data_IF_544651415144
#
_entry.id   IF_544651415144
#
_cell.length_a   1.000
_cell.length_b   1.000
_cell.length_c   1.000
_cell.angle_alpha   90.00
_cell.angle_beta   90.00
_cell.angle_gamma   90.00
#
_symmetry.space_group_name_H-M   'P 1'
#
loop_
_entity.id
_entity.type
_entity.pdbx_description
1 polymer ?
#
# COMPACT_ATOMS: atom_id res chain seq x y z
N UNK A 1 -2.03 26.18 -15.25
CA UNK A 1 -1.34 26.81 -14.13
C UNK A 1 -1.45 25.63 -13.18
N UNK A 2 -2.62 24.74 -13.15
CA UNK A 2 -3.23 23.65 -12.06
C UNK A 2 -1.81 22.69 -11.88
N UNK A 3 -1.51 22.31 -12.89
CA UNK A 3 -0.61 21.14 -13.31
C UNK A 3 0.88 20.77 -12.91
N UNK A 4 1.51 22.33 -12.86
CA UNK A 4 2.56 22.88 -11.73
C UNK A 4 2.71 23.17 -10.34
N UNK A 5 1.34 23.34 -10.29
CA UNK A 5 0.76 23.22 -8.56
C UNK A 5 0.91 21.62 -8.27
N UNK A 6 -0.08 21.26 -8.61
CA UNK A 6 0.18 19.55 -8.36
C UNK A 6 1.36 18.81 -8.25
N UNK A 7 2.31 19.39 -9.44
CA UNK A 7 3.67 18.68 -8.79
C UNK A 7 4.58 18.98 -7.92
N UNK A 8 4.24 20.67 -7.36
CA UNK A 8 4.79 21.31 -6.61
C UNK A 8 5.01 20.63 -5.21
N UNK A 9 3.26 20.49 -4.93
CA UNK A 9 2.74 19.75 -3.69
C UNK A 9 2.98 18.38 -3.32
N UNK A 10 3.26 17.41 -4.57
CA UNK A 10 3.80 16.06 -4.51
C UNK A 10 5.03 16.01 -4.11
N UNK A 11 5.90 16.85 -5.23
CA UNK A 11 7.47 16.97 -4.91
C UNK A 11 7.88 16.89 -3.53
N UNK A 12 7.04 18.18 -2.68
CA UNK A 12 7.27 18.80 -1.20
C UNK A 12 6.74 17.42 -0.37
N UNK A 13 5.58 16.83 -0.53
CA UNK A 13 5.17 16.12 0.38
C UNK A 13 6.28 14.59 0.42
N UNK A 14 6.56 14.22 -0.77
CA UNK A 14 7.68 13.09 -0.75
C UNK A 14 9.17 13.68 -0.44
N UNK A 15 9.43 14.94 -0.13
CA UNK A 15 10.36 15.49 0.27
C UNK A 15 10.49 15.50 2.08
N UNK A 16 9.17 15.94 2.36
CA UNK A 16 8.52 15.63 3.94
C UNK A 16 8.80 14.63 4.63
N UNK A 17 8.93 13.33 3.46
CA UNK A 17 8.03 12.01 3.64
C UNK A 17 9.56 11.18 3.82
N UNK A 18 10.53 11.83 2.33
CA UNK A 18 11.85 11.16 2.88
C UNK A 18 12.67 11.85 3.67
N UNK A 19 12.64 13.40 4.20
CA UNK A 19 13.03 13.48 5.85
C UNK A 19 12.46 12.91 6.79
N UNK A 20 11.40 11.99 7.13
CA UNK A 20 10.59 11.72 8.39
C UNK A 20 11.25 10.26 8.15
N UNK A 21 11.53 9.37 6.95
CA UNK A 21 12.54 8.35 7.04
C UNK A 21 13.58 8.27 7.61
N UNK A 22 14.30 9.90 6.91
CA UNK A 22 15.78 9.98 7.52
C UNK A 22 16.32 10.17 9.01
N UNK A 23 14.76 10.78 9.68
CA UNK A 23 15.02 10.90 11.03
C UNK A 23 14.67 9.57 11.84
N UNK A 24 13.74 9.33 11.36
CA UNK A 24 13.92 7.91 11.79
C UNK A 24 14.47 6.60 11.87
N UNK A 25 15.44 6.30 10.80
CA UNK A 25 16.13 5.26 10.68
C UNK A 25 17.35 6.16 11.76
N UNK A 26 17.78 6.99 11.92
CA UNK A 26 18.31 7.10 13.35
C UNK A 26 17.88 6.94 14.37
N UNK A 27 16.66 6.77 14.61
CA UNK A 27 16.07 6.72 15.78
C UNK A 27 15.63 5.18 16.50
N UNK A 28 15.48 4.41 15.22
CA UNK A 28 15.07 3.18 15.21
C UNK A 28 15.93 1.76 16.01
N UNK A 29 16.72 2.38 16.51
CA UNK A 29 17.60 2.10 17.52
C UNK A 29 17.13 1.78 18.52
N UNK A 30 16.22 3.06 19.06
CA UNK A 30 15.94 3.03 20.01
C UNK A 30 14.44 2.48 20.83
N UNK A 31 13.51 2.52 19.77
CA UNK A 31 12.17 1.39 20.27
C UNK A 31 12.11 0.82 18.54
N UNK A 32 12.00 -0.50 18.72
CA UNK A 32 11.17 -1.66 18.00
C UNK A 32 10.20 -1.30 16.90
N UNK A 33 9.44 -0.16 17.62
CA UNK A 33 8.11 0.22 17.21
C UNK A 33 7.93 0.80 15.97
N UNK A 34 9.49 1.71 15.78
CA UNK A 34 9.66 2.67 14.77
C UNK A 34 9.76 2.04 13.65
N UNK A 35 10.54 0.70 13.81
CA UNK A 35 10.95 -0.01 12.73
C UNK A 35 9.42 -0.25 11.85
N UNK A 36 8.52 -0.61 12.25
CA UNK A 36 7.08 -0.70 11.58
C UNK A 36 6.82 0.51 10.75
N UNK A 37 6.74 1.99 11.87
CA UNK A 37 6.40 3.05 10.90
C UNK A 37 7.36 3.35 10.05
N UNK A 38 8.95 2.80 10.02
CA UNK A 38 9.66 3.17 8.97
C UNK A 38 9.12 2.38 7.68
N UNK A 39 8.99 1.30 7.76
CA UNK A 39 8.96 0.45 6.79
C UNK A 39 7.38 0.97 5.91
N UNK A 40 6.17 1.24 6.53
CA UNK A 40 5.42 1.71 5.90
C UNK A 40 5.31 3.19 5.60
N UNK A 41 6.00 4.10 6.33
CA UNK A 41 6.53 5.51 5.47
C UNK A 41 7.37 5.19 4.53
N UNK A 42 7.69 4.14 4.25
CA UNK A 42 9.03 3.49 3.19
C UNK A 42 8.09 2.93 2.00
N UNK A 43 6.95 2.62 2.06
CA UNK A 43 5.52 1.72 1.49
C UNK A 43 5.15 2.77 1.12
N UNK A 44 5.27 4.02 1.98
CA UNK A 44 4.40 5.41 1.29
C UNK A 44 4.72 6.13 0.68
N UNK A 45 6.24 6.46 0.27
CA UNK A 45 6.86 7.13 -0.26
C UNK A 45 6.98 6.21 -1.44
N UNK A 46 7.40 5.05 -1.92
CA UNK A 46 7.43 4.11 -3.04
C UNK A 46 5.80 4.37 -3.62
N UNK A 47 4.70 4.24 -2.98
CA UNK A 47 3.45 4.54 -3.93
C UNK A 47 3.31 6.14 -4.18
N UNK A 48 3.70 7.13 -3.54
CA UNK A 48 3.36 7.76 -3.74
C UNK A 48 4.47 8.71 -4.87
N UNK A 49 5.35 8.27 -4.74
CA UNK A 49 6.89 8.29 -6.23
C UNK A 49 6.30 8.38 -7.16
N UNK A 50 4.75 7.70 -7.91
CA UNK A 50 4.45 6.84 -9.00
C UNK A 50 4.48 8.20 -9.73
N UNK A 51 3.68 9.43 -9.77
CA UNK A 51 3.40 10.25 -10.59
C UNK A 51 4.43 11.52 -11.15
N UNK A 52 5.56 11.21 -10.11
CA UNK A 52 6.89 12.03 -9.76
C UNK A 52 7.76 11.12 -11.07
N UNK A 53 7.90 9.56 -11.20
CA UNK A 53 8.38 8.56 -11.67
C UNK A 53 7.94 8.80 -13.11
N UNK A 54 6.66 8.29 -13.50
CA UNK A 54 6.08 8.27 -14.57
C UNK A 54 6.51 9.78 -15.48
N UNK A 55 6.47 10.95 -14.95
CA UNK A 55 6.39 11.81 -15.54
C UNK A 55 7.99 12.34 -15.82
N UNK A 56 9.02 12.66 -15.17
CA UNK A 56 10.35 12.46 -14.85
C UNK A 56 11.86 11.96 -15.21
N UNK A 57 11.15 10.44 -14.94
CA UNK A 57 11.91 9.18 -14.76
C UNK A 57 11.63 8.17 -15.55
N UNK A 58 11.90 8.27 -16.90
CA UNK A 58 11.11 6.86 -17.51
C UNK A 58 11.89 5.77 -17.83
N UNK A 59 13.40 5.74 -17.46
CA UNK A 59 14.21 4.53 -17.17
C UNK A 59 13.65 3.95 -15.67
N UNK A 60 12.98 4.40 -14.83
CA UNK A 60 13.24 4.30 -13.56
C UNK A 60 11.60 3.70 -14.01
N UNK A 61 10.41 3.10 -14.63
CA UNK A 61 8.76 3.23 -14.42
C UNK A 61 8.87 1.99 -13.97
N UNK A 62 9.57 0.70 -14.59
CA UNK A 62 9.65 -1.15 -14.54
C UNK A 62 10.22 -1.28 -13.36
N UNK A 63 11.15 -0.72 -13.18
CA UNK A 63 11.34 -0.57 -11.33
C UNK A 63 10.38 -0.03 -10.61
N UNK A 64 9.59 0.78 -10.86
CA UNK A 64 8.65 1.13 -10.00
C UNK A 64 7.48 0.27 -9.85
N UNK A 65 7.04 0.16 -10.85
CA UNK A 65 6.02 -0.84 -11.22
C UNK A 65 6.31 -2.06 -11.07
N UNK A 66 7.46 -2.73 -10.82
CA UNK A 66 7.78 -4.14 -10.05
C UNK A 66 7.89 -3.74 -8.37
N UNK A 67 8.24 -2.46 -7.81
CA UNK A 67 8.70 -1.88 -6.25
C UNK A 67 7.22 -1.65 -5.69
N UNK A 68 5.84 -1.62 -6.48
CA UNK A 68 4.81 -0.51 -5.87
C UNK A 68 4.16 -1.75 -5.25
N UNK A 69 3.85 -2.58 -5.96
CA UNK A 69 3.18 -4.22 -5.66
C UNK A 69 4.15 -4.48 -4.38
N UNK A 70 4.94 -5.15 -3.88
CA UNK A 70 5.23 -5.08 -2.30
C UNK A 70 5.25 -3.89 -1.46
N UNK A 71 5.22 -2.76 -1.87
CA UNK A 71 4.75 -1.26 -1.05
C UNK A 71 3.36 -1.59 -0.61
N UNK A 72 2.46 -2.30 -1.26
CA UNK A 72 1.28 -2.22 -1.27
C UNK A 72 1.20 -2.96 -0.09
N UNK A 73 1.28 -4.42 0.11
CA UNK A 73 1.30 -5.21 0.61
C UNK A 73 1.89 -4.96 2.18
N UNK A 74 3.39 -4.19 2.33
CA UNK A 74 3.31 -3.45 3.01
C UNK A 74 2.83 -2.87 3.74
N UNK A 75 2.30 -2.26 3.69
CA UNK A 75 1.83 -0.88 4.34
C UNK A 75 1.17 -1.05 5.46
N UNK A 76 -0.57 -1.96 5.46
CA UNK A 76 -1.41 -1.92 6.29
C UNK A 76 -0.81 -2.76 7.39
N UNK A 77 -0.15 -4.14 7.12
CA UNK A 77 0.77 -4.96 8.36
C UNK A 77 1.56 -4.35 8.92
N UNK A 78 2.15 -3.12 8.59
CA UNK A 78 3.40 -2.07 9.14
C UNK A 78 2.35 -1.58 9.88
N UNK A 79 1.49 -0.26 9.38
CA UNK A 79 0.47 0.01 10.37
C UNK A 79 0.15 -0.67 11.41
N UNK A 80 -0.27 -1.72 11.39
CA UNK A 80 -1.31 -2.63 12.30
C UNK A 80 0.24 -2.77 13.44
N UNK A 81 1.18 -3.62 12.81
CA UNK A 81 2.40 -3.63 14.20
C UNK A 81 3.03 -2.39 14.79
N UNK A 82 2.97 -1.27 13.96
CA UNK A 82 3.17 -0.06 14.93
C UNK A 82 2.17 0.22 15.79
N UNK A 83 1.20 0.59 15.54
CA UNK A 83 -0.01 0.52 16.29
C UNK A 83 -0.44 -0.68 17.28
N UNK A 84 -0.21 -1.38 17.37
CA UNK A 84 0.34 -2.86 18.34
C UNK A 84 1.62 -2.27 19.35
N UNK A 85 2.92 -1.51 18.71
CA UNK A 85 3.70 -1.72 20.07
C UNK A 85 3.58 -0.02 20.55
N UNK A 86 2.42 0.78 20.06
CA UNK A 86 2.01 1.97 20.84
C UNK A 86 1.26 1.36 21.81
N UNK A 87 0.21 -0.06 21.65
CA UNK A 87 -0.97 0.34 22.29
C UNK A 87 -0.31 -0.97 23.68
N UNK A 88 1.20 -1.42 23.76
CA UNK A 88 1.33 -2.58 24.34
C UNK A 88 1.57 -2.03 25.73
N UNK A 89 1.20 -2.63 26.90
CA UNK A 89 1.68 -2.63 27.74
C UNK A 89 2.85 -2.99 28.48
N UNK A 90 3.82 -3.77 27.66
CA UNK A 90 5.10 -4.42 27.68
C UNK A 90 5.83 -4.48 27.01
N UNK A 91 7.42 -4.13 26.87
CA UNK A 91 7.99 -3.58 25.90
C UNK A 91 8.46 -4.49 24.41
N UNK A 92 7.89 -3.52 23.78
CA UNK A 92 7.34 -4.48 22.59
C UNK A 92 8.38 -5.02 21.87
N UNK A 93 8.69 -6.27 21.34
CA UNK A 93 9.78 -6.83 20.26
C UNK A 93 8.85 -7.54 18.77
N UNK A 94 9.66 -7.94 18.25
CA UNK A 94 9.57 -8.65 16.83
C UNK A 94 9.14 -9.80 16.97
N UNK A 95 8.23 -10.46 17.17
CA UNK A 95 8.10 -11.64 17.22
C UNK A 95 8.28 -12.73 15.93
N UNK A 96 8.80 -14.09 16.10
CA UNK A 96 8.56 -14.67 15.10
C UNK A 96 7.28 -14.69 14.21
N UNK A 97 6.06 -14.86 15.49
CA UNK A 97 4.51 -14.78 14.78
C UNK A 97 4.37 -13.22 14.06
N UNK A 98 5.08 -12.13 14.27
CA UNK A 98 5.40 -10.88 13.26
C UNK A 98 5.54 -10.99 12.10
N UNK A 99 6.45 -12.10 11.35
CA UNK A 99 7.24 -12.21 10.47
C UNK A 99 6.16 -12.60 9.70
N UNK A 100 4.96 -13.33 9.70
CA UNK A 100 4.27 -14.10 9.17
C UNK A 100 3.32 -13.06 8.08
N UNK A 101 3.34 -11.69 9.16
CA UNK A 101 2.25 -10.49 8.45
C UNK A 101 3.08 -10.20 7.11
N UNK A 102 5.09 -10.45 7.02
CA UNK A 102 5.34 -9.97 5.70
C UNK A 102 5.40 -11.17 4.47
N UNK A 103 5.12 -12.22 4.93
CA UNK A 103 4.86 -13.45 3.95
C UNK A 103 4.55 -12.81 2.32
N UNK A 104 3.32 -11.97 2.14
CA UNK A 104 2.68 -11.55 0.88
C UNK A 104 3.23 -10.45 0.79
N UNK A 105 4.21 -9.55 1.33
CA UNK A 105 4.91 -8.50 0.65
C UNK A 105 6.66 -9.40 0.23
N UNK A 106 6.86 -10.41 1.15
CA UNK A 106 8.21 -11.21 0.27
C UNK A 106 7.38 -12.20 -0.86
N UNK A 107 6.44 -12.89 -0.94
CA UNK A 107 6.28 -13.17 -2.16
C UNK A 107 6.21 -12.65 -3.08
N UNK A 108 5.54 -11.14 -2.94
CA UNK A 108 5.17 -9.84 -4.10
C UNK A 108 6.50 -9.57 -4.78
N UNK A 109 8.04 -9.33 -3.76
CA UNK A 109 9.51 -9.42 -4.53
C UNK A 109 10.11 -10.17 -5.02
N UNK A 110 9.52 -11.39 -4.76
CA UNK A 110 9.73 -12.45 -6.21
C UNK A 110 9.26 -12.42 -6.97
N UNK A 111 7.57 -12.08 -7.10
CA UNK A 111 7.37 -12.10 -8.22
C UNK A 111 7.91 -10.78 -9.12
N UNK A 112 8.04 -9.91 -8.32
CA UNK A 112 8.24 -8.20 -8.75
C UNK A 112 9.99 -8.43 -9.38
N UNK A 113 10.70 -9.33 -9.34
CA UNK A 113 11.99 -9.76 -9.46
C UNK A 113 11.88 -10.68 -10.95
N UNK A 114 11.15 -11.15 -10.59
CA UNK A 114 10.63 -11.72 -11.75
C UNK A 114 10.18 -11.60 -12.93
N UNK A 115 9.32 -10.17 -12.73
CA UNK A 115 9.16 -9.18 -13.74
C UNK A 115 9.83 -8.64 -14.25
N UNK A 116 11.12 -8.07 -13.75
CA UNK A 116 12.30 -7.25 -13.93
C UNK A 116 13.23 -8.15 -14.90
N UNK A 117 12.81 -9.89 -14.95
CA UNK A 117 14.30 -10.24 -15.45
C UNK A 117 13.06 -10.03 -17.13
N UNK A 118 11.96 -9.60 -17.51
CA UNK A 118 11.29 -9.28 -18.58
C UNK A 118 12.28 -8.76 -19.70
N UNK A 119 11.90 -8.79 -20.74
CA UNK A 119 12.51 -7.80 -21.85
C UNK A 119 11.83 -6.83 -21.45
N UNK A 120 12.36 -5.53 -21.63
CA UNK A 120 11.77 -3.76 -21.78
C UNK A 120 11.02 -4.10 -22.79
N UNK A 121 10.79 -4.95 -24.20
CA UNK A 121 9.98 -5.30 -25.29
C UNK A 121 8.47 -5.65 -24.32
N UNK A 122 8.73 -7.04 -24.05
CA UNK A 122 7.97 -7.51 -23.29
C UNK A 122 6.78 -6.62 -22.26
N UNK A 123 7.73 -5.67 -21.48
CA UNK A 123 7.01 -4.99 -19.98
C UNK A 123 6.22 -3.58 -20.86
N UNK A 124 6.94 -3.42 -21.99
CA UNK A 124 6.07 -2.21 -22.80
C UNK A 124 4.85 -2.84 -23.20
N UNK A 125 4.86 -4.19 -23.66
CA UNK A 125 3.44 -4.82 -23.94
C UNK A 125 2.41 -4.78 -23.11
N UNK A 126 2.90 -5.17 -21.90
CA UNK A 126 1.60 -5.63 -20.62
C UNK A 126 1.61 -4.46 -19.90
N UNK A 127 2.33 -3.28 -20.44
CA UNK A 127 1.76 -2.31 -19.34
C UNK A 127 1.17 -1.10 -19.93
N UNK A 128 2.07 -1.01 -21.06
CA UNK A 128 1.63 0.50 -22.05
C UNK A 128 0.98 0.10 -23.54
N UNK A 129 0.94 -1.75 -24.08
CA UNK A 129 0.33 -1.56 -25.43
C UNK A 129 -1.36 -1.89 -25.32
N UNK A 130 -1.99 -1.31 -26.27
CA UNK A 130 -3.69 -1.28 -26.56
C UNK A 130 -3.64 -2.68 -27.16
N UNK A 131 -4.38 -3.21 -26.42
CA UNK A 131 -5.17 -4.66 -27.38
C UNK A 131 -4.78 -5.89 -26.71
N UNK A 132 -5.14 -7.00 -27.55
CA UNK A 132 -4.72 -8.08 -27.11
C UNK A 132 -3.18 -9.15 -27.79
N UNK A 133 -2.34 -8.97 -26.10
CA UNK A 133 -0.80 -9.18 -26.81
C UNK A 133 -0.57 -10.80 -26.31
N UNK A 134 0.09 -11.27 -27.58
CA UNK A 134 0.65 -12.80 -27.07
C UNK A 134 1.82 -12.43 -26.11
N UNK A 135 1.70 -13.45 -24.96
CA UNK A 135 2.43 -13.71 -24.02
C UNK A 135 3.21 -15.03 -23.92
N UNK A 136 4.53 -14.93 -23.87
CA UNK A 136 5.54 -15.71 -23.56
C UNK A 136 4.57 -16.69 -22.44
N UNK A 137 4.13 -17.70 -22.00
CA UNK A 137 4.16 -18.77 -20.77
C UNK A 137 4.32 -18.28 -19.79
N UNK A 138 5.84 -18.43 -19.62
CA UNK A 138 5.99 -17.74 -18.44
C UNK A 138 5.98 -16.09 -17.89
N UNK A 139 5.92 -15.35 -19.14
CA UNK A 139 6.00 -13.97 -18.80
C UNK A 139 4.18 -13.79 -18.14
N UNK A 140 3.17 -14.73 -18.96
CA UNK A 140 1.71 -14.62 -18.43
C UNK A 140 1.48 -15.41 -17.17
N UNK A 141 2.25 -16.33 -17.00
CA UNK A 141 2.38 -17.02 -16.09
C UNK A 141 2.60 -15.80 -14.57
N UNK A 142 3.40 -15.38 -14.76
CA UNK A 142 4.02 -13.94 -13.67
C UNK A 142 3.15 -13.01 -13.54
N UNK A 143 2.41 -12.52 -14.91
CA UNK A 143 1.02 -11.21 -14.81
C UNK A 143 0.04 -12.00 -13.65
N UNK A 144 -0.51 -13.07 -14.16
CA UNK A 144 -1.45 -13.90 -13.70
C UNK A 144 -1.01 -13.77 -11.86
N UNK A 145 0.03 -14.15 -11.50
CA UNK A 145 0.35 -14.53 -10.01
C UNK A 145 0.46 -12.98 -9.46
N UNK A 146 1.30 -12.23 -10.03
CA UNK A 146 1.12 -10.65 -9.57
C UNK A 146 -0.78 -9.86 -9.36
N UNK A 147 -1.24 -10.27 -10.48
CA UNK A 147 -2.64 -9.51 -10.65
C UNK A 147 -3.53 -10.58 -9.29
N UNK A 148 -3.25 -11.78 -9.46
CA UNK A 148 -3.46 -12.66 -8.07
C UNK A 148 -3.23 -12.46 -6.71
N UNK A 149 -2.30 -11.89 -6.43
CA UNK A 149 -1.60 -11.23 -5.47
C UNK A 149 -2.31 -9.80 -5.04
N UNK A 150 -1.98 -9.35 -5.91
CA UNK A 150 -2.91 -7.47 -6.09
C UNK A 150 -3.94 -7.65 -5.69
N UNK A 151 -4.72 -8.85 -5.82
CA UNK A 151 -6.65 -9.24 -5.57
C UNK A 151 -6.71 -9.77 -4.19
N UNK A 152 -5.55 -9.90 -3.64
CA UNK A 152 -5.45 -10.24 -2.05
C UNK A 152 -5.40 -8.96 -1.47
N UNK A 153 -4.58 -7.93 -1.81
CA UNK A 153 -4.82 -6.99 -1.40
C UNK A 153 -5.80 -5.90 -0.73
N UNK A 154 -7.00 -6.08 -1.35
CA UNK A 154 -7.92 -5.52 -0.58
C UNK A 154 -8.89 -6.20 0.65
N UNK A 155 -8.29 -7.63 0.80
CA UNK A 155 -8.78 -8.28 1.73
C UNK A 155 -7.67 -8.43 2.78
N UNK A 156 -6.68 -8.53 2.46
CA UNK A 156 -5.56 -8.21 3.10
C UNK A 156 -5.98 -6.85 4.42
N UNK A 157 -5.90 -5.61 3.54
CA UNK A 157 -5.75 -4.35 3.82
C UNK A 157 -7.23 -4.03 4.60
N UNK A 158 -8.47 -4.81 4.48
CA UNK A 158 -9.57 -4.54 5.88
C UNK A 158 -8.82 -5.17 6.86
N UNK A 159 -8.69 -6.28 6.92
CA UNK A 159 -8.25 -7.05 7.99
C UNK A 159 -7.58 -6.40 9.17
N UNK A 160 -6.80 -5.91 8.36
CA UNK A 160 -5.44 -5.22 9.10
C UNK A 160 -5.84 -3.69 9.26
N UNK A 161 -6.91 -2.78 8.77
CA UNK A 161 -7.79 -1.65 9.03
C UNK A 161 -8.92 -2.06 10.69
N UNK A 162 -9.50 -2.95 10.35
CA UNK A 162 -10.31 -3.78 11.46
C UNK A 162 -9.62 -3.94 12.56
N UNK A 163 -8.55 -5.02 12.68
CA UNK A 163 -7.47 -5.01 13.72
C UNK A 163 -6.75 -4.25 14.46
N UNK A 164 -6.26 -2.86 13.70
CA UNK A 164 -6.13 -1.94 13.97
C UNK A 164 -7.14 -1.02 14.79
N UNK A 165 -8.40 -0.98 14.07
CA UNK A 165 -9.27 0.00 14.96
C UNK A 165 -9.85 -0.62 16.04
N UNK A 166 -9.69 -1.95 15.85
CA UNK A 166 -10.35 -2.77 17.26
C UNK A 166 -8.89 -2.67 18.29
N UNK A 167 -8.16 -2.98 18.19
CA UNK A 167 -7.08 -2.56 18.93
C UNK A 167 -7.16 -0.86 19.73
N UNK A 168 -7.33 -0.25 18.73
CA UNK A 168 -7.20 1.25 19.28
C UNK A 168 -8.38 1.39 20.49
N UNK A 169 -9.66 1.21 19.79
CA UNK A 169 -10.94 1.11 20.73
C UNK A 169 -10.54 0.05 21.90
N UNK A 170 -9.93 -0.78 22.52
CA UNK A 170 -10.09 -1.76 23.12
C UNK A 170 -8.83 -0.69 24.34
N UNK A 171 -7.70 -0.05 23.82
CA UNK A 171 -7.06 0.85 24.53
C UNK A 171 -7.02 2.05 25.10
N UNK A 172 -8.35 2.48 24.15
CA UNK A 172 -9.05 3.90 24.87
C UNK A 172 -9.86 3.63 26.04
N UNK A 173 -10.17 2.57 25.76
CA UNK A 173 -11.38 1.85 26.88
C UNK A 173 -10.55 1.53 28.62
N UNK A 174 -9.69 1.05 27.84
CA UNK A 174 -8.73 0.75 29.23
C UNK A 174 -8.15 1.78 29.72
N UNK A 175 -7.56 3.04 28.94
CA UNK A 175 -7.03 4.14 29.57
C UNK A 175 -8.12 5.06 30.22
N UNK A 176 -9.33 5.23 29.63
CA UNK A 176 -10.86 6.26 30.39
C UNK A 176 -10.59 5.36 31.30
N UNK A 177 -10.60 4.27 31.82
CA UNK A 177 -11.29 3.09 33.16
C UNK A 177 -9.83 3.46 33.98
N UNK A 178 -9.13 3.75 33.68
CA UNK A 178 -7.37 3.88 34.72
C UNK A 178 -6.71 5.43 34.83
N UNK A 179 -7.41 6.32 33.81
CA UNK A 179 -6.47 7.70 34.08
C UNK A 179 -7.44 8.85 33.26
N UNK A 180 -8.17 8.97 34.65
CA UNK A 180 -9.21 10.37 33.93
C UNK A 180 -7.97 11.38 33.77
N UNK A 181 -8.17 12.03 32.30
CA UNK A 181 -7.37 12.84 31.94
C UNK A 181 -6.00 13.07 31.73
N UNK A 182 -5.38 12.99 30.61
CA UNK A 182 -4.38 13.44 29.85
C UNK A 182 -3.23 12.66 28.65
N UNK A 183 -3.69 11.75 28.54
CA UNK A 183 -2.60 10.93 27.22
C UNK A 183 -3.64 10.94 25.97
N UNK A 184 -4.60 11.82 25.72
CA UNK A 184 -5.68 11.30 24.47
C UNK A 184 -5.33 11.88 23.65
N UNK A 185 -3.75 13.19 23.26
CA UNK A 185 -3.20 14.03 21.83
C UNK A 185 -2.81 12.99 21.06
N UNK A 186 -2.07 11.79 22.18
CA UNK A 186 -0.43 11.15 21.50
C UNK A 186 -1.31 10.36 20.20
N UNK A 187 -2.30 9.74 20.09
CA UNK A 187 -3.44 9.02 19.55
C UNK A 187 -4.11 9.07 18.41
N UNK A 188 -4.79 10.38 18.66
CA UNK A 188 -5.48 11.19 17.30
C UNK A 188 -5.17 10.77 16.36
N UNK A 189 -3.85 11.39 16.02
CA UNK A 189 -3.63 11.42 14.71
C UNK A 189 -3.92 9.84 14.02
N UNK A 190 -3.49 8.59 15.22
CA UNK A 190 -4.25 7.47 14.19
C UNK A 190 -5.54 7.15 13.77
N UNK A 191 -6.33 7.80 14.47
CA UNK A 191 -7.46 8.03 14.06
C UNK A 191 -7.93 8.52 12.92
N UNK A 192 -7.62 9.85 12.84
CA UNK A 192 -7.48 10.54 11.51
C UNK A 192 -6.99 9.35 10.47
N UNK A 193 -6.12 8.78 10.57
CA UNK A 193 -5.29 7.87 9.56
C UNK A 193 -6.44 6.79 9.07
N UNK A 194 -7.28 6.31 10.04
CA UNK A 194 -7.90 5.40 9.46
C UNK A 194 -9.05 6.21 9.03
N UNK A 195 -10.00 6.63 9.62
CA UNK A 195 -10.68 7.81 9.00
C UNK A 195 -10.67 7.81 7.41
N UNK A 196 -9.17 8.42 6.87
CA UNK A 196 -8.59 8.72 5.94
C UNK A 196 -8.34 7.66 4.81
N UNK A 197 -8.08 5.96 5.52
CA UNK A 197 -8.10 4.79 4.72
C UNK A 197 -9.57 4.38 4.45
N UNK A 198 -10.59 4.69 5.49
CA UNK A 198 -12.38 4.47 5.08
C UNK A 198 -12.09 5.26 3.92
N UNK A 199 -12.47 6.22 3.93
CA UNK A 199 -12.78 7.06 3.09
C UNK A 199 -12.11 6.73 1.81
N UNK A 200 -10.96 6.75 1.15
CA UNK A 200 -10.24 6.05 0.45
C UNK A 200 -10.92 4.98 -0.31
N UNK A 201 -11.26 4.18 0.63
CA UNK A 201 -12.04 2.39 -0.19
C UNK A 201 -13.11 3.14 -0.35
N UNK A 202 -14.23 4.20 0.49
CA UNK A 202 -15.23 4.53 0.26
C UNK A 202 -15.66 4.78 -1.56
N UNK A 203 -14.22 5.73 -1.90
CA UNK A 203 -14.01 6.18 -2.84
C UNK A 203 -13.88 4.83 -3.81
N UNK A 204 -12.83 3.94 -3.61
CA UNK A 204 -12.65 2.89 -4.59
C UNK A 204 -13.40 2.39 -4.70
N UNK A 205 -14.57 2.18 -4.12
CA UNK A 205 -15.71 1.31 -4.08
C UNK A 205 -16.59 2.07 -5.40
N UNK A 206 -16.85 3.29 -5.07
CA UNK A 206 -17.71 4.12 -5.63
C UNK A 206 -17.21 4.19 -6.96
N UNK A 207 -15.96 4.13 -7.48
CA UNK A 207 -15.24 4.29 -8.46
C UNK A 207 -15.36 2.83 -9.73
N UNK A 208 -15.24 2.05 -8.73
CA UNK A 208 -15.72 0.46 -9.36
C UNK A 208 -16.86 0.12 -9.39
N UNK A 209 -18.16 0.78 -8.52
CA UNK A 209 -19.70 0.70 -9.09
C UNK A 209 -19.91 1.26 -10.42
N UNK A 210 -19.06 2.84 -10.40
CA UNK A 210 -19.50 3.51 -11.61
C UNK A 210 -19.18 3.15 -13.08
N UNK A 211 -17.67 2.28 -12.98
CA UNK A 211 -17.03 1.58 -13.66
C UNK A 211 -17.75 0.04 -14.41
N UNK A 212 -18.49 -0.40 -13.37
CA UNK A 212 -19.27 -1.27 -13.68
C UNK A 212 -20.64 -1.08 -14.31
N UNK A 213 -20.97 -0.22 -13.44
CA UNK A 213 -22.56 0.54 -13.90
C UNK A 213 -22.24 1.29 -15.81
N UNK A 214 -20.96 1.51 -16.03
CA UNK A 214 -21.25 1.90 -17.11
C UNK A 214 -20.56 1.07 -18.52
N UNK A 215 -20.22 -0.45 -18.22
CA UNK A 215 -20.69 -1.53 -19.19
C UNK A 215 -22.11 -2.08 -19.28
N UNK A 216 -22.71 -1.62 -19.38
CA UNK A 216 -23.83 -2.43 -19.43
C UNK A 216 -24.25 -3.46 -20.53
N UNK A 217 -23.22 -2.58 -21.95
CA UNK A 217 -23.45 -3.30 -23.30
C UNK A 217 -22.48 -4.34 -23.50
N UNK A 218 -21.51 -5.00 -22.71
CA UNK A 218 -20.40 -5.69 -23.76
C UNK A 218 -21.59 -6.89 -23.74
N UNK A 219 -22.06 -7.55 -22.78
CA UNK A 219 -23.02 -8.54 -23.01
C UNK A 219 -24.30 -8.39 -23.90
N UNK A 220 -24.59 -7.82 -23.97
CA UNK A 220 -26.00 -7.82 -25.28
C UNK A 220 -25.25 -8.04 -26.56
N UNK A 221 -24.07 -7.62 -27.28
CA UNK A 221 -23.43 -8.05 -28.39
C UNK A 221 -23.15 -10.04 -28.90
N UNK A 222 -22.89 -10.35 -27.72
CA UNK A 222 -22.54 -11.62 -27.53
C UNK A 222 -23.62 -12.49 -27.77
N UNK A 223 -24.95 -12.25 -28.00
CA UNK A 223 -26.43 -13.05 -27.90
C UNK A 223 -27.31 -12.67 -29.09
N UNK A 224 -26.39 -11.98 -30.02
CA UNK A 224 -27.01 -11.90 -31.23
C UNK A 224 -26.18 -12.24 -32.23
N UNK A 225 -24.93 -13.16 -32.33
CA UNK A 225 -24.23 -13.19 -33.16
C UNK A 225 -24.30 -15.10 -32.74
N UNK A 226 -25.50 -15.95 -32.89
CA UNK A 226 -25.55 -16.75 -33.29
C UNK A 226 -26.71 -17.22 -34.21
#
# INVERSE_FOLDING_TARGET
>A
MFVAEFTFVYTFLLGALGLALTILAGRVQRWHCYRALALFLFSLFVILSGPLIFAQFPAARYVYIAAIVPAWLLLFPCFYLYTRGLTSQVPWRFSRQSLWHFVPACVSCVLSVSLLRLSDSTLFSIFFAEGDVELASDARLTVWLIITVMLFWPLQSLVYVVKTWRNLLTYRRQLHAVFASTKERELGWLGVVLTLMFFNWGWLALTLIQDLSAQPAFLREGESRH
#
